data_IF_943507962757
#
_entry.id   IF_943507962757
#
_cell.length_a   1.000
_cell.length_b   1.000
_cell.length_c   1.000
_cell.angle_alpha   90.00
_cell.angle_beta   90.00
_cell.angle_gamma   90.00
#
_symmetry.space_group_name_H-M   'P 1'
#
loop_
_entity.id
_entity.type
_entity.pdbx_description
1 polymer ?
#
# COMPACT_ATOMS: atom_id res chain seq x y z
N UNK A 1 -13.66 3.19 2.66
CA UNK A 1 -12.65 4.44 2.05
C UNK A 1 -12.43 3.97 0.21
N UNK A 2 -12.26 5.44 0.08
CA UNK A 2 -12.59 5.34 -1.72
C UNK A 2 -11.56 4.88 -2.28
N UNK A 3 -12.24 3.91 -3.66
CA UNK A 3 -10.82 3.45 -4.57
C UNK A 3 -9.59 4.17 -4.73
N UNK A 4 -10.44 5.36 -5.29
CA UNK A 4 -9.56 5.96 -6.27
C UNK A 4 -8.80 6.99 -5.87
N UNK A 5 -9.37 7.00 -4.41
CA UNK A 5 -7.99 8.18 -3.31
C UNK A 5 -6.67 7.19 -2.92
N UNK A 6 -7.40 6.30 -3.03
CA UNK A 6 -6.08 5.15 -2.25
C UNK A 6 -5.33 5.12 -3.60
N UNK A 7 -5.78 4.51 -5.04
CA UNK A 7 -4.72 4.36 -6.15
C UNK A 7 -4.40 5.59 -6.22
N UNK A 8 -4.91 7.24 -6.27
CA UNK A 8 -3.46 8.64 -6.65
C UNK A 8 -3.10 8.08 -5.17
N UNK A 9 -3.37 7.96 -4.50
CA UNK A 9 -2.22 8.23 -3.17
C UNK A 9 -0.75 7.03 -2.87
N UNK A 10 -1.52 5.73 -3.58
CA UNK A 10 -0.37 4.96 -3.70
C UNK A 10 0.56 5.49 -4.60
N UNK A 11 0.05 5.47 -5.78
CA UNK A 11 0.59 6.13 -6.63
C UNK A 11 1.66 7.28 -6.86
N UNK A 12 1.15 8.50 -6.35
CA UNK A 12 2.18 9.58 -5.74
C UNK A 12 3.42 9.46 -4.49
N UNK A 13 2.93 8.00 -4.07
CA UNK A 13 3.77 7.23 -2.91
C UNK A 13 5.06 7.10 -3.95
N UNK A 14 5.35 5.73 -4.83
CA UNK A 14 5.60 5.07 -5.51
C UNK A 14 6.63 6.06 -6.53
N UNK A 15 5.89 7.17 -6.89
CA UNK A 15 6.42 8.18 -7.76
C UNK A 15 7.39 8.82 -6.90
N UNK A 16 7.15 9.48 -5.72
CA UNK A 16 8.21 9.70 -4.72
C UNK A 16 9.07 9.07 -4.36
N UNK A 17 8.71 7.63 -3.74
CA UNK A 17 9.91 6.61 -3.38
C UNK A 17 11.01 6.76 -4.73
N UNK A 18 10.46 6.39 -5.89
CA UNK A 18 11.75 6.69 -7.33
C UNK A 18 12.23 7.87 -7.35
N UNK A 19 11.83 9.05 -7.18
CA UNK A 19 12.09 10.45 -7.26
C UNK A 19 12.91 10.47 -6.17
N UNK A 20 12.66 10.14 -4.81
CA UNK A 20 13.90 10.22 -3.88
C UNK A 20 14.88 9.04 -4.13
N UNK A 21 15.03 8.15 -4.67
CA UNK A 21 16.20 7.38 -5.22
C UNK A 21 16.91 7.61 -5.90
N UNK A 22 16.53 8.70 -6.47
CA UNK A 22 16.77 9.50 -8.24
C UNK A 22 16.79 7.86 -9.27
N UNK A 23 15.37 7.24 -9.49
CA UNK A 23 15.52 6.13 -9.53
C UNK A 23 14.11 6.34 -11.16
N UNK A 24 14.51 5.92 -12.15
CA UNK A 24 13.50 6.04 -12.96
C UNK A 24 12.15 5.40 -13.07
N UNK A 25 10.77 6.19 -12.63
CA UNK A 25 9.29 5.94 -12.61
C UNK A 25 9.04 5.59 -14.19
N UNK A 26 8.98 4.13 -14.55
CA UNK A 26 7.59 4.25 -15.29
C UNK A 26 6.39 5.06 -15.20
N UNK A 27 5.51 5.40 -16.19
CA UNK A 27 4.63 5.12 -15.81
C UNK A 27 3.64 4.50 -14.87
N UNK A 28 2.91 4.40 -14.16
CA UNK A 28 2.48 3.60 -13.48
C UNK A 28 0.37 3.49 -13.59
N UNK A 29 0.46 2.83 -14.10
CA UNK A 29 -1.07 1.98 -14.20
C UNK A 29 -1.85 1.14 -13.10
N UNK A 30 -3.08 0.70 -13.38
CA UNK A 30 -4.04 -0.03 -12.75
C UNK A 30 -3.59 -1.86 -12.66
N UNK A 31 -2.84 -1.72 -14.14
CA UNK A 31 -2.27 -3.19 -14.27
C UNK A 31 -0.67 -2.95 -14.09
N UNK A 32 -0.49 -2.51 -13.57
CA UNK A 32 1.39 -1.85 -13.25
C UNK A 32 1.71 -2.66 -11.65
N UNK A 33 2.84 -3.51 -11.94
CA UNK A 33 3.08 -4.53 -10.43
C UNK A 33 4.48 -3.35 -10.36
N UNK A 34 4.17 -2.79 -8.91
CA UNK A 34 5.06 -2.42 -8.26
C UNK A 34 6.88 -3.07 -8.20
N UNK A 35 6.60 -4.47 -7.81
CA UNK A 35 7.59 -5.16 -7.47
C UNK A 35 8.36 -5.66 -8.65
N UNK A 36 7.78 -5.90 -9.93
CA UNK A 36 8.28 -6.19 -10.79
C UNK A 36 8.59 -5.00 -12.06
N UNK A 37 8.11 -3.80 -12.02
CA UNK A 37 8.06 -3.20 -12.95
C UNK A 37 8.91 -1.76 -12.23
N UNK A 38 9.13 -1.45 -11.19
CA UNK A 38 10.10 -0.49 -10.01
C UNK A 38 11.54 -0.75 -9.84
N UNK A 39 12.28 0.31 -10.18
CA UNK A 39 13.82 -0.66 -9.83
C UNK A 39 13.83 -0.56 -8.60
N UNK A 40 14.44 -1.66 -8.03
CA UNK A 40 14.93 -1.70 -6.68
C UNK A 40 13.79 -1.80 -5.43
N UNK A 41 12.44 -1.81 -6.51
CA UNK A 41 11.44 -2.18 -4.73
C UNK A 41 11.10 -3.51 -4.48
N UNK A 42 12.37 -3.45 -3.40
CA UNK A 42 12.86 -4.46 -2.81
C UNK A 42 11.80 -4.69 -1.41
N UNK A 43 12.45 -5.51 -0.48
CA UNK A 43 12.30 -6.28 0.38
C UNK A 43 12.11 -4.90 1.83
N UNK A 44 13.21 -4.15 1.68
CA UNK A 44 13.51 -2.57 2.23
C UNK A 44 12.95 -1.56 1.51
N UNK A 45 12.27 -1.30 0.43
CA UNK A 45 11.49 -0.11 0.21
C UNK A 45 9.82 -0.48 0.04
N UNK A 46 9.04 -1.55 -0.22
CA UNK A 46 7.81 -1.99 -0.16
C UNK A 46 7.20 -1.52 1.70
N UNK A 47 8.23 -1.82 2.91
CA UNK A 47 7.34 -0.96 4.10
C UNK A 47 7.39 0.37 4.07
N UNK A 48 8.47 1.09 3.84
CA UNK A 48 8.58 2.66 3.48
C UNK A 48 7.19 2.99 2.22
N UNK A 49 6.77 2.23 1.16
CA UNK A 49 5.54 2.36 0.47
C UNK A 49 4.65 2.76 1.83
N UNK A 50 4.57 1.42 2.18
CA UNK A 50 3.35 1.13 3.46
C UNK A 50 3.21 2.17 4.30
N UNK A 51 4.45 2.33 5.16
CA UNK A 51 4.39 3.49 6.16
C UNK A 51 3.94 4.75 5.53
N UNK A 52 4.39 5.71 4.24
CA UNK A 52 4.17 6.43 3.62
C UNK A 52 2.23 6.64 3.06
N UNK A 53 2.24 5.75 2.64
CA UNK A 53 0.78 5.40 2.42
C UNK A 53 -0.43 5.32 3.57
N UNK A 54 -0.19 4.82 4.37
CA UNK A 54 -1.24 5.04 5.36
C UNK A 54 -0.88 6.32 6.02
N UNK A 55 0.43 6.52 6.36
CA UNK A 55 0.59 8.22 7.28
C UNK A 55 -0.50 9.23 6.06
N UNK A 56 -0.28 9.26 4.48
CA UNK A 56 -1.14 9.50 3.88
C UNK A 56 -2.59 9.70 4.01
N UNK A 57 -2.63 8.24 4.01
CA UNK A 57 -4.20 7.85 3.78
C UNK A 57 -5.02 7.71 5.27
N UNK A 58 -4.09 8.79 6.52
CA UNK A 58 -4.34 8.51 7.86
C UNK A 58 -4.73 6.99 8.58
N UNK A 59 -4.40 6.09 8.09
CA UNK A 59 -4.70 4.80 8.33
C UNK A 59 -3.41 3.91 9.13
N UNK A 60 -3.70 2.74 9.82
CA UNK A 60 -2.52 1.73 9.98
C UNK A 60 -2.67 0.43 9.31
N UNK A 61 -1.93 0.64 8.68
CA UNK A 61 -1.04 -0.62 8.22
C UNK A 61 -0.31 -1.28 8.52
N UNK A 62 -0.26 -2.18 9.00
CA UNK A 62 0.55 -3.37 9.81
C UNK A 62 2.40 -3.50 9.02
N UNK A 63 2.76 -3.17 9.16
CA UNK A 63 4.62 -3.14 8.21
C UNK A 63 4.88 -4.76 8.18
N UNK A 64 4.52 -5.47 8.60
CA UNK A 64 4.90 -7.07 8.64
C UNK A 64 3.52 -7.03 7.35
N UNK A 65 2.51 -6.93 6.65
CA UNK A 65 1.71 -7.15 5.84
C UNK A 65 2.43 -6.64 4.59
N UNK A 66 3.03 -7.22 3.27
CA UNK A 66 3.00 -6.94 1.91
C UNK A 66 1.98 -7.32 1.21
N UNK A 67 0.99 -5.77 1.16
CA UNK A 67 0.45 -5.74 0.67
C UNK A 67 0.43 -5.63 -0.68
N UNK A 68 1.72 -5.53 -1.55
CA UNK A 68 2.26 -5.47 -2.93
C UNK A 68 2.66 -7.30 -3.51
N UNK A 69 2.14 -8.37 -2.38
CA UNK A 69 2.22 -9.36 -2.57
C UNK A 69 0.86 -10.37 -2.08
N UNK A 70 0.74 -11.38 -3.14
CA UNK A 70 -0.48 -12.15 -2.70
C UNK A 70 0.34 -13.33 -1.82
N UNK A 71 -0.17 -12.39 -0.39
CA UNK A 71 0.10 -13.27 0.64
C UNK A 71 1.47 -13.94 0.98
N UNK A 72 1.36 -15.60 1.15
CA UNK A 72 2.61 -16.14 1.70
C UNK A 72 3.39 -16.19 -0.46
N UNK A 73 2.39 -15.84 -1.05
CA UNK A 73 2.91 -16.10 -2.69
C UNK A 73 4.28 -15.20 -3.10
N UNK A 74 4.91 -15.61 -4.14
CA UNK A 74 5.79 -14.86 -4.90
C UNK A 74 4.73 -13.92 -6.01
N UNK A 75 3.49 -13.90 -6.45
CA UNK A 75 3.18 -13.34 -6.92
C UNK A 75 2.54 -11.69 -7.03
N UNK A 76 3.41 -11.14 -7.36
CA UNK A 76 3.49 -9.48 -7.18
C UNK A 76 1.82 -9.21 -7.83
N UNK A 77 1.48 -7.97 -7.15
CA UNK A 77 -0.21 -7.78 -7.54
C UNK A 77 0.07 -6.60 -8.01
N UNK A 78 -0.44 -5.90 -8.97
CA UNK A 78 -1.08 -5.21 -9.72
C UNK A 78 -1.33 -3.83 -8.57
N UNK A 79 -1.34 -2.77 -9.23
CA UNK A 79 -2.24 -1.34 -8.23
C UNK A 79 -3.34 -1.71 -8.13
N UNK A 80 -4.06 -1.94 -9.31
CA UNK A 80 -5.61 -1.87 -8.84
C UNK A 80 -6.04 -3.60 -7.65
N UNK A 81 -5.26 -4.59 -7.70
CA UNK A 81 -5.27 -5.85 -6.96
C UNK A 81 -4.94 -4.23 -5.20
N UNK A 82 -4.04 -3.87 -5.58
CA UNK A 82 -3.28 -3.20 -4.12
C UNK A 82 -4.48 -2.50 -3.55
N UNK A 83 -4.75 -1.88 -4.39
CA UNK A 83 -6.21 -0.59 -3.77
C UNK A 83 -7.38 -1.50 -3.30
N UNK A 84 -7.46 -2.21 -4.11
CA UNK A 84 -8.52 -3.03 -3.53
C UNK A 84 -8.43 -3.88 -2.04
N UNK A 85 -7.39 -4.30 -2.28
CA UNK A 85 -6.41 -4.86 -0.67
C UNK A 85 -6.43 -4.01 0.10
N UNK A 86 -5.93 -2.53 0.11
CA UNK A 86 -5.98 -1.54 1.08
C UNK A 86 -7.53 -1.25 1.45
N UNK A 87 -8.14 -0.59 0.93
CA UNK A 87 -9.98 -0.27 0.61
C UNK A 87 -10.38 -1.78 1.96
N UNK A 88 -10.31 -3.05 1.40
CA UNK A 88 -10.58 -4.39 2.33
C UNK A 88 -9.70 -3.94 3.59
N UNK A 89 -8.78 -4.01 3.50
CA UNK A 89 -8.00 -3.82 5.20
C UNK A 89 -8.10 -2.80 5.64
N UNK A 90 -9.15 -1.59 5.11
CA UNK A 90 -9.50 -0.45 6.03
C UNK A 90 -10.94 -1.03 6.51
N UNK A 91 -12.01 -1.58 5.48
CA UNK A 91 -12.69 -1.87 5.93
C UNK A 91 -12.94 -3.06 6.93
N UNK A 92 -12.04 -3.73 7.02
CA UNK A 92 -12.11 -4.79 8.16
C UNK A 92 -11.51 -4.01 9.42
N UNK A 93 -10.72 -3.20 9.32
CA UNK A 93 -10.19 -2.40 10.50
C UNK A 93 -11.47 -1.75 10.97
N UNK A 94 -12.25 -1.14 10.01
CA UNK A 94 -13.74 -0.39 10.78
C UNK A 94 -14.48 -1.41 11.27
N UNK A 95 -14.78 -2.81 11.15
CA UNK A 95 -15.56 -4.12 11.85
C UNK A 95 -14.73 -4.60 12.86
N UNK A 96 -13.41 -4.04 12.95
CA UNK A 96 -12.75 -4.73 14.66
C UNK A 96 -12.89 -3.32 15.72
N UNK A 97 -13.40 -2.17 15.29
CA UNK A 97 -13.57 -1.91 16.94
C UNK A 97 -14.92 -2.54 18.02
N UNK A 98 -13.93 -3.08 18.53
CA UNK A 98 -15.06 -3.78 19.92
C UNK A 98 -14.17 -2.54 21.20
N UNK A 99 -15.40 -1.46 21.19
CA UNK A 99 -15.68 -1.16 22.37
C UNK A 99 -15.10 -1.73 23.53
N UNK A 100 -13.69 -1.01 24.23
CA UNK A 100 -13.41 -1.09 25.61
C UNK A 100 -13.61 0.34 25.98
N UNK A 101 -15.09 0.67 26.16
CA UNK A 101 -15.67 0.00 27.74
C UNK A 101 -14.56 0.80 28.70
N UNK A 102 -15.00 1.94 29.21
CA UNK A 102 -14.89 2.47 30.86
C UNK A 102 -14.72 1.17 31.80
N UNK A 103 -13.71 0.98 32.89
CA UNK A 103 -13.42 -0.13 33.94
C UNK A 103 -12.60 0.36 34.81
N UNK A 104 -12.26 0.94 35.67
CA UNK A 104 -13.27 1.56 36.86
C UNK A 104 -12.10 3.18 37.43
#
# INVERSE_FOLDING_TARGET
>A
MDAALVQTTLVEVLQNIQATSELECPPLGGATKPIEELPKFDSKIWPVAIGMLGAKLGISIANDVNIFRQDDSSIALTIDEIVAKVVALVEAQAVVEPKQANAQ
#
